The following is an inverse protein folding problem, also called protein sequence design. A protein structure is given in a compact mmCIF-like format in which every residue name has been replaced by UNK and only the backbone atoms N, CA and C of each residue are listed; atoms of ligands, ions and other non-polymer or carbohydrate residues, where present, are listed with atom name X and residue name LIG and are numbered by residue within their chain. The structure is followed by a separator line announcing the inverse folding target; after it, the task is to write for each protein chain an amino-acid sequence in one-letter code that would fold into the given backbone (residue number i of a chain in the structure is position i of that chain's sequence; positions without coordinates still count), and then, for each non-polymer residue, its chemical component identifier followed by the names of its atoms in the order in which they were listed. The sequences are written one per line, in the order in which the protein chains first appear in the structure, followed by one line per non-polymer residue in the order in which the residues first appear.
data_IF_038040817288
#
_entry.id   IF_038040817288
#
_cell.length_a   1.000
_cell.length_b   1.000
_cell.length_c   1.000
_cell.angle_alpha   90.00
_cell.angle_beta   90.00
_cell.angle_gamma   90.00
#
_symmetry.space_group_name_H-M   'P 1'
#
loop_
_entity.id
_entity.type
_entity.pdbx_description
1 polymer ?
#
# COMPACT_ATOMS: atom_id res chain seq x y z
N UNK A 1 -5.22 -19.16 -1.68
CA UNK A 1 -5.82 -18.08 -2.92
C UNK A 1 -4.77 -18.60 -3.62
N UNK A 2 -4.60 -18.77 -4.87
CA UNK A 2 -3.66 -18.20 -6.29
C UNK A 2 -3.22 -17.24 -6.49
N UNK A 3 -1.96 -16.50 -6.15
CA UNK A 3 -1.42 -15.43 -7.00
C UNK A 3 -2.03 -14.84 -7.66
N UNK A 4 -2.64 -15.55 -8.78
CA UNK A 4 -3.15 -14.43 -9.74
C UNK A 4 -4.80 -13.78 -9.21
N UNK A 5 -5.47 -14.48 -8.27
CA UNK A 5 -6.99 -14.72 -7.72
C UNK A 5 -6.63 -13.33 -7.17
N UNK A 6 -5.36 -13.28 -5.67
CA UNK A 6 -5.31 -12.18 -5.20
C UNK A 6 -4.71 -10.77 -5.67
N UNK A 7 -4.15 -10.93 -7.33
CA UNK A 7 -3.64 -9.37 -7.60
C UNK A 7 -5.05 -9.22 -8.45
N UNK A 8 -6.23 -9.98 -8.74
CA UNK A 8 -7.31 -9.28 -9.53
C UNK A 8 -7.87 -8.87 -8.28
N UNK A 9 -8.15 -9.25 -7.22
CA UNK A 9 -8.25 -8.73 -6.40
C UNK A 9 -7.81 -7.44 -5.52
N UNK A 10 -7.10 -7.61 -5.65
CA UNK A 10 -6.14 -5.80 -5.31
C UNK A 10 -6.25 -4.69 -6.70
N UNK A 11 -6.46 -5.15 -7.99
CA UNK A 11 -6.78 -4.43 -8.96
C UNK A 11 -7.99 -4.00 -8.41
N UNK A 12 -8.91 -4.86 -8.11
CA UNK A 12 -10.46 -4.30 -8.32
C UNK A 12 -10.32 -3.45 -6.84
N UNK A 13 -9.91 -3.76 -5.77
CA UNK A 13 -9.51 -2.51 -4.55
C UNK A 13 -8.79 -0.90 -4.82
N UNK A 14 -7.79 -0.96 -5.67
CA UNK A 14 -7.82 -0.01 -6.38
C UNK A 14 -9.18 0.82 -6.91
N UNK A 15 -9.07 0.20 -7.92
CA UNK A 15 -10.37 0.86 -8.61
C UNK A 15 -11.54 1.35 -8.00
N UNK A 16 -12.46 0.63 -7.31
CA UNK A 16 -13.41 1.05 -5.90
C UNK A 16 -12.45 2.34 -4.97
N UNK A 17 -11.83 2.44 -5.00
CA UNK A 17 -11.02 3.35 -3.92
C UNK A 17 -10.80 4.69 -4.53
N UNK A 18 -11.00 4.48 -6.20
CA UNK A 18 -10.84 5.40 -7.24
C UNK A 18 -9.22 5.68 -7.65
N UNK A 19 -8.82 5.34 -7.48
CA UNK A 19 -7.20 4.87 -8.48
C UNK A 19 -7.86 4.49 -10.01
N UNK A 20 -7.07 5.13 -10.56
CA UNK A 20 -7.47 4.94 -12.32
C UNK A 20 -5.88 3.76 -12.53
N UNK A 21 -6.19 2.89 -13.54
CA UNK A 21 -4.92 2.17 -14.23
C UNK A 21 -4.16 2.78 -14.94
N UNK A 22 -3.16 2.66 -15.36
CA UNK A 22 -2.21 3.63 -16.31
C UNK A 22 -1.14 2.24 -16.92
N UNK A 23 -1.41 1.61 -18.27
CA UNK A 23 -0.66 0.85 -18.82
C UNK A 23 0.94 1.38 -18.51
N UNK A 24 1.73 0.41 -17.81
CA UNK A 24 3.28 0.45 -17.48
C UNK A 24 3.88 -0.73 -17.63
N UNK A 25 4.15 -0.95 -18.82
CA UNK A 25 4.62 -2.51 -18.98
C UNK A 25 5.79 -3.66 -18.02
N UNK A 26 6.20 -2.33 -17.34
CA UNK A 26 7.62 -2.63 -16.57
C UNK A 26 7.09 -2.53 -14.67
N UNK A 27 5.94 -2.16 -14.89
CA UNK A 27 5.12 -2.67 -13.42
C UNK A 27 4.89 -3.67 -13.16
N UNK A 28 4.84 -4.19 -11.85
CA UNK A 28 4.14 -5.48 -11.45
C UNK A 28 3.30 -5.85 -11.89
N UNK A 29 2.37 -6.41 -12.59
CA UNK A 29 1.50 -7.11 -13.27
C UNK A 29 0.72 -5.80 -14.61
N UNK A 30 1.72 -5.11 -15.05
CA UNK A 30 1.68 -4.32 -16.54
C UNK A 30 1.27 -3.07 -16.21
N UNK A 31 0.79 -3.12 -15.21
CA UNK A 31 0.05 -1.36 -15.22
C UNK A 31 0.18 -0.74 -13.04
N UNK A 32 -0.05 0.49 -13.34
CA UNK A 32 0.19 1.06 -12.07
C UNK A 32 -1.21 1.80 -11.98
N UNK A 33 -1.72 1.91 -10.55
CA UNK A 33 -3.08 2.99 -10.22
C UNK A 33 -2.56 4.05 -9.41
N UNK A 34 -3.24 4.85 -10.02
CA UNK A 34 -3.06 6.47 -9.27
C UNK A 34 -3.68 6.89 -9.02
N UNK A 35 -4.25 7.52 -8.20
CA UNK A 35 -5.10 8.63 -7.22
C UNK A 35 -4.53 9.58 -6.45
N UNK A 36 -4.75 11.01 -7.20
CA UNK A 36 -4.42 11.97 -6.22
C UNK A 36 -2.55 12.08 -6.71
N UNK A 37 -2.13 11.78 -7.65
CA UNK A 37 -0.63 11.59 -7.87
C UNK A 37 -0.03 10.31 -6.87
N UNK A 38 -0.86 9.80 -6.17
CA UNK A 38 -0.18 8.47 -5.27
C UNK A 38 -0.30 7.31 -5.93
N UNK A 39 0.30 6.06 -6.01
CA UNK A 39 0.61 5.11 -6.13
C UNK A 39 0.05 4.02 -5.85
N UNK A 40 -0.97 2.95 -6.08
CA UNK A 40 -1.24 2.22 -4.80
C UNK A 40 -0.11 0.69 -4.99
N UNK A 41 -0.22 0.21 -3.70
CA UNK A 41 0.82 -1.41 -3.65
C UNK A 41 -0.30 -2.32 -3.61
N UNK A 42 0.70 -3.25 -4.35
CA UNK A 42 -0.14 -4.46 -3.94
C UNK A 42 0.52 -5.12 -3.12
N UNK A 43 1.86 -5.37 -3.07
CA UNK A 43 2.34 -6.02 -1.99
C UNK A 43 3.58 -5.12 -1.61
N UNK A 44 3.66 -4.48 -0.46
CA UNK A 44 4.83 -3.42 -0.04
C UNK A 44 6.23 -4.41 0.64
N UNK A 45 6.20 -5.33 0.17
CA UNK A 45 7.52 -6.58 0.94
C UNK A 45 8.23 -6.49 -0.04
N UNK A 46 7.64 -7.09 -1.80
CA UNK A 46 7.71 -7.25 -2.85
C UNK A 46 8.36 -5.89 -3.35
N UNK A 47 7.53 -5.22 -3.33
CA UNK A 47 7.67 -4.00 -4.03
C UNK A 47 9.22 -2.96 -3.06
N UNK A 48 9.32 -3.16 -2.03
CA UNK A 48 10.26 -2.33 -1.05
C UNK A 48 12.17 -3.43 -1.37
N UNK A 49 11.76 -4.73 -1.76
CA UNK A 49 12.62 -5.43 -2.50
C UNK A 49 12.98 -5.34 -4.05
N UNK A 50 12.05 -4.60 -4.81
CA UNK A 50 11.98 -4.71 -6.30
C UNK A 50 12.91 -3.02 -6.50
N UNK A 51 12.51 -1.80 -5.44
CA UNK A 51 12.91 -0.69 -5.62
C UNK A 51 14.42 -0.72 -4.34
N UNK A 52 14.66 -1.92 -3.88
CA UNK A 52 15.80 -1.88 -2.94
C UNK A 52 15.57 -0.56 -1.77
N UNK A 53 14.45 -0.39 -0.92
CA UNK A 53 14.35 0.25 0.16
C UNK A 53 14.24 -0.14 1.17
N UNK A 54 13.94 0.59 2.30
CA UNK A 54 14.14 -0.64 3.82
C UNK A 54 13.58 0.24 4.90
N UNK A 55 12.32 1.12 3.84
CA UNK A 55 11.24 2.26 4.76
C UNK A 55 9.65 2.62 4.30
N UNK A 56 8.90 2.41 4.82
CA UNK A 56 7.59 3.02 4.61
C UNK A 56 7.88 4.61 3.65
N UNK A 57 8.69 5.53 4.78
CA UNK A 57 9.23 6.84 4.39
C UNK A 57 9.81 6.88 3.10
N UNK A 58 11.00 5.95 2.43
CA UNK A 58 11.05 5.96 1.48
C UNK A 58 10.36 5.51 -0.28
N UNK A 59 9.37 4.84 0.53
CA UNK A 59 7.93 4.64 -0.62
C UNK A 59 7.33 5.84 -0.61
N UNK A 60 6.33 6.70 0.58
CA UNK A 60 5.94 7.83 0.44
C UNK A 60 7.02 8.38 -0.24
N UNK A 61 8.37 9.07 -0.16
CA UNK A 61 9.38 9.77 -1.32
C UNK A 61 9.21 9.45 -2.45
N UNK A 62 8.92 7.94 -2.60
CA UNK A 62 8.69 7.59 -4.38
C UNK A 62 7.46 7.87 -5.11
N UNK A 63 6.16 8.52 -4.43
CA UNK A 63 5.18 8.66 -4.36
C UNK A 63 4.36 7.50 -4.52
N UNK A 64 4.34 6.84 -3.32
CA UNK A 64 3.19 5.11 -3.30
C UNK A 64 2.49 6.00 -1.82
N UNK A 65 0.95 5.15 -1.87
CA UNK A 65 0.31 5.44 -1.16
C UNK A 65 0.17 4.42 0.23
N UNK A 66 1.39 4.46 1.00
CA UNK A 66 1.68 3.53 1.67
C UNK A 66 0.15 3.29 2.88
N UNK A 67 -0.46 5.04 3.59
CA UNK A 67 -1.63 4.76 4.34
C UNK A 67 -2.93 3.76 3.63
N UNK A 68 -3.46 4.07 2.38
CA UNK A 68 -3.97 3.18 1.61
C UNK A 68 -3.78 1.50 1.12
N UNK A 69 -2.37 1.29 1.26
CA UNK A 69 -2.32 -0.24 1.35
C UNK A 69 -2.35 -0.73 3.03
N UNK A 70 -1.61 0.02 3.83
CA UNK A 70 -1.89 -0.50 5.21
C UNK A 70 -3.58 -0.25 5.09
N UNK A 71 -4.72 0.43 5.42
CA UNK A 71 -6.14 -0.03 5.39
C UNK A 71 -6.54 -0.40 4.69
N UNK A 72 -6.69 -0.76 3.49
CA UNK A 72 -7.37 -1.63 2.55
C UNK A 72 -6.63 -2.70 2.19
N UNK A 73 -5.41 -3.28 1.73
CA UNK A 73 -4.75 -3.80 1.16
C UNK A 73 -3.56 -5.03 1.56
N UNK A 74 -3.28 -4.38 3.05
CA UNK A 74 -2.37 -5.44 3.96
C UNK A 74 -3.40 -6.69 4.07
N UNK A 75 -2.04 -7.69 4.93
CA UNK A 75 -3.17 -8.78 5.00
C UNK A 75 -4.01 -8.44 6.65
N UNK A 76 -5.07 -9.42 7.04
CA UNK A 76 -5.84 -9.10 8.23
C UNK A 76 -4.83 -9.51 9.13
N UNK A 77 -3.61 -9.90 9.35
CA UNK A 77 -2.66 -10.27 10.21
C UNK A 77 -1.90 -8.95 10.42
N UNK A 78 -1.48 -8.42 9.43
CA UNK A 78 -0.64 -7.43 9.72
C UNK A 78 -1.70 -6.13 9.32
N UNK A 79 -2.62 -5.76 9.66
CA UNK A 79 -3.68 -4.78 9.54
C UNK A 79 -3.64 -4.32 11.13
N UNK A 80 -4.19 -5.43 11.60
CA UNK A 80 -4.83 -5.46 13.08
C UNK A 80 -3.27 -5.06 13.95
N UNK A 81 -2.58 -5.20 13.69
CA UNK A 81 -0.79 -4.93 13.96
C UNK A 81 -0.73 -3.74 14.14
N UNK A 82 -0.78 -3.06 12.85
CA UNK A 82 -1.05 -1.46 12.57
C UNK A 82 -1.30 -0.94 12.89
N UNK A 83 -2.75 -1.35 12.74
CA UNK A 83 -4.04 -0.81 13.41
C UNK A 83 -3.76 -0.07 14.93
N UNK A 84 -3.65 -1.68 15.97
CA UNK A 84 -3.22 -1.15 17.08
C UNK A 84 -2.01 0.07 17.14
N UNK A 85 -0.66 -0.52 16.42
CA UNK A 85 0.01 0.30 16.26
C UNK A 85 0.12 1.81 16.29
N UNK A 86 -0.37 2.21 15.00
CA UNK A 86 -1.33 3.54 14.94
C UNK A 86 -1.69 4.41 15.91
N UNK A 87 -2.82 3.23 16.48
CA UNK A 87 -3.59 3.91 17.78
C UNK A 87 -2.94 4.20 19.02
N UNK A 88 -1.74 3.25 19.52
CA UNK A 88 -0.81 3.62 20.42
C UNK A 88 0.16 4.99 20.16
N UNK A 89 0.49 4.97 18.66
CA UNK A 89 1.39 5.90 18.80
C UNK A 89 0.43 7.37 18.85
N UNK A 90 -0.60 7.47 18.24
CA UNK A 90 -1.38 8.64 18.42
C UNK A 90 -1.71 9.03 19.87
N UNK A 91 -2.12 8.12 20.68
CA UNK A 91 -2.53 7.81 22.34
C UNK A 91 -1.25 8.81 22.70
N UNK A 92 -0.21 8.34 22.80
CA UNK A 92 1.11 8.52 22.74
C UNK A 92 1.31 10.08 22.73
N UNK A 93 1.51 10.57 21.45
CA UNK A 93 1.74 12.07 20.99
C UNK A 93 0.60 12.83 21.64
N UNK A 94 -1.07 12.73 22.32
CA UNK A 94 -1.21 13.25 22.89
C UNK A 94 -1.39 13.31 24.68
N UNK A 95 -0.59 12.60 24.82
CA UNK A 95 -0.51 12.49 26.43
C UNK A 95 0.94 12.86 26.72
N UNK A 96 1.38 13.40 25.82
CA UNK A 96 3.10 14.05 26.12
C UNK A 96 3.15 15.79 25.94
N UNK A 97 1.86 16.04 25.29
CA UNK A 97 1.64 17.31 25.00
C UNK A 97 0.92 18.22 26.18
#
# INVERSE_FOLDING_TARGET
MAKIDWLIASKQRAIELGYEPIEAPEAFGGEVFIKNGFKWIHDISFLKQSLNVQTDKALENLGYNVDDYYDYNSTNGEFLNIKAKREWDQIMDDYWD
#
